data_IF_029195912818
#
_entry.id   IF_029195912818
#
_cell.length_a   1.000
_cell.length_b   1.000
_cell.length_c   1.000
_cell.angle_alpha   90.00
_cell.angle_beta   90.00
_cell.angle_gamma   90.00
#
_symmetry.space_group_name_H-M   'P 1'
#
loop_
_entity.id
_entity.type
_entity.pdbx_description
1 polymer ?
#
# COMPACT_ATOMS: atom_id res chain seq x y z
N UNK A 1 44.59 30.28 15.43
CA UNK A 1 43.88 29.14 16.24
C UNK A 1 44.71 28.59 16.72
N UNK A 2 45.10 28.33 18.40
CA UNK A 2 45.68 27.30 19.27
C UNK A 2 45.69 25.90 18.45
N UNK A 3 47.01 25.36 18.36
CA UNK A 3 46.99 23.87 18.28
C UNK A 3 46.36 23.45 19.38
N UNK A 4 46.01 23.12 20.75
CA UNK A 4 44.89 23.21 21.03
C UNK A 4 43.38 23.00 21.19
N UNK A 5 42.95 24.07 20.88
CA UNK A 5 42.10 24.50 20.03
C UNK A 5 41.43 23.29 18.57
N UNK A 6 42.51 22.58 17.73
CA UNK A 6 42.83 22.04 17.00
C UNK A 6 42.42 20.62 17.35
N UNK A 7 43.35 20.35 18.19
CA UNK A 7 43.85 18.85 18.86
C UNK A 7 41.69 18.82 20.04
N UNK A 8 41.27 19.56 20.57
CA UNK A 8 39.91 19.45 21.08
C UNK A 8 38.65 19.48 19.83
N UNK A 9 38.62 19.69 18.50
CA UNK A 9 38.30 19.66 17.53
C UNK A 9 38.33 18.06 17.06
N UNK A 10 39.55 17.79 16.36
CA UNK A 10 39.78 16.84 15.93
C UNK A 10 39.47 15.61 16.72
N UNK A 11 39.38 15.46 18.18
CA UNK A 11 39.04 14.49 19.45
C UNK A 11 37.45 14.39 18.77
N UNK A 12 36.72 15.76 18.78
CA UNK A 12 35.29 15.65 18.85
C UNK A 12 34.88 15.36 16.95
N UNK A 13 35.61 15.78 16.24
CA UNK A 13 35.46 15.44 14.88
C UNK A 13 35.96 13.51 14.92
N UNK A 14 36.69 13.15 15.58
CA UNK A 14 36.40 11.19 15.53
C UNK A 14 35.35 10.82 15.75
N UNK A 15 34.91 11.32 16.72
CA UNK A 15 33.91 10.18 18.07
C UNK A 15 32.49 10.56 16.97
N UNK A 16 32.02 11.74 16.01
CA UNK A 16 31.27 11.91 15.34
C UNK A 16 31.51 11.68 13.96
N UNK A 17 32.63 11.19 13.63
CA UNK A 17 32.82 10.27 12.20
C UNK A 17 32.21 9.13 12.48
N UNK A 18 32.31 8.56 13.76
CA UNK A 18 32.52 7.33 14.23
C UNK A 18 30.88 7.01 14.83
N UNK A 19 29.85 8.22 14.77
CA UNK A 19 28.63 8.31 14.74
C UNK A 19 27.65 7.22 13.66
N UNK A 20 26.55 6.55 13.38
CA UNK A 20 25.96 6.78 12.65
C UNK A 20 25.42 7.45 11.54
N UNK A 21 25.79 8.97 11.27
CA UNK A 21 25.39 9.84 10.67
C UNK A 21 25.44 10.00 9.30
N UNK A 22 24.51 10.60 8.18
CA UNK A 22 24.74 10.09 7.11
C UNK A 22 25.90 10.89 6.58
N UNK A 23 26.13 10.45 5.15
CA UNK A 23 27.25 11.22 4.05
C UNK A 23 27.35 12.39 4.42
N UNK A 24 26.11 13.00 3.90
CA UNK A 24 26.21 14.33 3.84
C UNK A 24 26.69 15.04 5.47
N UNK A 25 26.42 14.37 6.21
CA UNK A 25 26.88 15.28 7.84
C UNK A 25 27.67 15.28 8.13
N UNK A 26 28.89 13.81 7.88
CA UNK A 26 30.02 13.76 7.88
C UNK A 26 30.83 14.40 7.02
N UNK A 27 30.50 14.31 5.59
CA UNK A 27 31.02 15.47 4.64
C UNK A 27 31.17 16.89 5.36
N UNK A 28 30.23 17.50 5.87
CA UNK A 28 29.97 18.99 6.33
C UNK A 28 31.17 19.12 7.74
N UNK A 29 30.96 18.21 8.48
CA UNK A 29 32.05 18.26 9.99
C UNK A 29 33.35 17.92 9.27
N UNK A 30 34.06 17.11 8.33
CA UNK A 30 35.01 16.72 7.60
C UNK A 30 35.62 18.39 6.86
N UNK A 31 34.68 19.05 5.89
CA UNK A 31 34.97 19.78 5.25
C UNK A 31 34.85 20.75 6.08
N UNK A 32 34.05 21.50 7.01
CA UNK A 32 34.68 22.55 7.82
C UNK A 32 35.90 22.54 8.61
N UNK A 33 36.53 21.63 9.33
CA UNK A 33 37.31 21.35 10.19
C UNK A 33 38.51 21.30 9.50
N UNK A 34 38.76 20.32 7.83
CA UNK A 34 40.04 20.77 6.42
C UNK A 34 39.96 21.92 6.38
N UNK A 35 39.11 23.26 5.95
CA UNK A 35 38.85 24.48 5.33
C UNK A 35 39.25 25.20 6.49
N UNK A 36 39.29 24.85 7.59
CA UNK A 36 39.76 25.69 9.01
C UNK A 36 41.17 25.59 9.35
N UNK A 37 42.12 24.44 9.30
CA UNK A 37 43.23 24.02 9.07
C UNK A 37 44.11 24.40 7.66
N UNK A 38 43.24 24.38 6.59
CA UNK A 38 43.61 25.20 5.28
C UNK A 38 43.59 26.72 5.03
N UNK A 39 42.63 27.54 5.83
CA UNK A 39 42.67 29.43 5.92
C UNK A 39 43.60 29.20 6.93
N UNK A 40 44.61 28.44 7.54
CA UNK A 40 45.51 28.64 8.80
C UNK A 40 46.79 29.12 8.16
N UNK A 41 47.16 28.26 6.91
CA UNK A 41 48.59 28.49 6.15
C UNK A 41 49.40 27.82 6.69
N UNK A 42 49.74 27.15 7.73
CA UNK A 42 50.96 26.53 8.19
C UNK A 42 50.26 25.31 8.33
N UNK A 43 50.07 24.56 6.68
CA UNK A 43 50.31 23.19 6.49
C UNK A 43 51.31 21.93 6.99
N UNK A 44 52.00 22.39 7.13
CA UNK A 44 53.45 22.11 7.72
C UNK A 44 53.08 21.18 9.46
N UNK A 45 52.84 22.57 10.07
CA UNK A 45 51.92 22.07 11.34
C UNK A 45 50.78 21.12 11.95
N UNK A 46 49.70 20.93 10.28
CA UNK A 46 48.84 20.32 10.62
C UNK A 46 48.58 19.10 9.82
N UNK A 47 50.10 18.44 8.92
CA UNK A 47 50.11 17.46 8.40
C UNK A 47 49.55 16.12 9.10
N UNK A 48 49.78 15.96 10.24
CA UNK A 48 49.34 14.52 10.57
C UNK A 48 47.90 14.99 11.24
N UNK A 49 46.87 16.00 11.18
CA UNK A 49 45.69 15.98 11.05
C UNK A 49 44.61 15.71 9.77
N UNK A 50 45.48 16.27 8.29
CA UNK A 50 45.76 15.82 7.12
C UNK A 50 45.46 14.24 6.40
N UNK A 51 47.07 13.52 7.04
CA UNK A 51 46.71 12.18 6.56
C UNK A 51 45.56 11.29 7.95
N UNK A 52 45.08 12.01 8.84
CA UNK A 52 43.69 11.23 9.64
C UNK A 52 42.82 11.40 8.69
N UNK A 53 42.24 12.76 8.38
CA UNK A 53 41.11 12.98 7.95
C UNK A 53 41.00 13.11 6.82
N UNK A 54 42.15 13.47 5.56
CA UNK A 54 41.22 13.11 4.37
C UNK A 54 41.18 11.75 4.31
N UNK A 55 41.82 10.51 4.43
CA UNK A 55 41.01 9.39 3.24
C UNK A 55 39.48 9.14 4.02
N UNK A 56 39.00 9.70 5.10
CA UNK A 56 37.68 9.13 5.23
C UNK A 56 36.94 10.41 4.27
N UNK A 57 37.56 11.65 4.18
CA UNK A 57 36.80 12.67 3.43
C UNK A 57 36.42 11.99 2.00
N UNK A 58 37.85 11.67 1.10
CA UNK A 58 38.28 10.66 0.31
C UNK A 58 36.88 9.78 0.14
N UNK A 59 37.07 8.87 0.96
CA UNK A 59 35.98 7.85 1.26
C UNK A 59 34.34 8.18 1.10
N UNK A 60 33.70 8.72 1.39
CA UNK A 60 32.83 9.58 1.62
C UNK A 60 32.43 10.41 0.46
N UNK A 61 33.67 11.02 -0.29
CA UNK A 61 33.07 11.64 -1.71
C UNK A 61 32.90 10.50 -2.64
N UNK A 62 33.47 9.89 -2.54
CA UNK A 62 33.79 8.16 -3.66
C UNK A 62 32.69 7.90 -3.40
N UNK A 63 32.02 7.75 -2.41
CA UNK A 63 30.25 6.79 -2.58
C UNK A 63 28.83 7.42 -3.45
N UNK A 64 29.61 8.84 -3.37
CA UNK A 64 28.79 10.07 -4.35
C UNK A 64 27.10 10.08 -4.41
N UNK A 65 27.20 9.91 -2.94
CA UNK A 65 25.94 10.29 -2.16
C UNK A 65 25.60 11.71 -2.28
N UNK A 66 25.50 12.71 -3.02
CA UNK A 66 25.30 14.28 -2.30
C UNK A 66 23.74 14.36 -2.69
N UNK A 67 23.12 13.93 -2.32
CA UNK A 67 21.60 14.49 -2.33
C UNK A 67 21.16 15.15 -1.22
N UNK A 68 20.81 16.38 -1.81
CA UNK A 68 20.47 17.30 -0.97
C UNK A 68 21.23 18.30 -0.88
N UNK A 69 22.42 18.31 -1.54
CA UNK A 69 23.77 19.42 -0.98
C UNK A 69 23.57 20.34 -1.96
N UNK A 70 23.60 21.59 -1.48
CA UNK A 70 23.86 22.70 -2.14
C UNK A 70 25.17 23.08 -2.62
N UNK A 71 25.15 23.96 -4.00
CA UNK A 71 26.51 24.04 -4.88
C UNK A 71 27.29 24.80 -3.36
N UNK A 72 27.07 25.55 -2.76
CA UNK A 72 28.35 25.97 -2.23
C UNK A 72 28.71 24.70 -0.71
N UNK A 73 28.14 23.90 -0.51
CA UNK A 73 28.40 22.50 0.50
C UNK A 73 29.53 22.06 -0.74
N UNK A 74 29.25 21.51 -2.56
CA UNK A 74 30.24 20.96 -3.01
C UNK A 74 31.28 21.73 -3.66
N UNK A 75 31.04 23.41 -3.55
CA UNK A 75 32.20 24.17 -3.83
C UNK A 75 33.52 24.26 -2.88
N UNK A 76 32.67 23.83 -1.84
CA UNK A 76 33.71 23.88 -0.35
C UNK A 76 34.57 22.30 -0.63
N UNK A 77 33.90 21.13 -1.03
CA UNK A 77 35.00 20.17 -0.63
C UNK A 77 35.59 20.34 -2.34
N UNK A 78 34.98 20.71 -3.22
CA UNK A 78 36.06 20.97 -4.31
C UNK A 78 37.00 21.59 -3.99
N UNK A 79 36.92 22.80 -3.77
CA UNK A 79 38.07 23.72 -2.90
C UNK A 79 39.38 23.11 -1.94
N UNK A 80 38.81 22.10 -0.97
CA UNK A 80 39.31 21.42 -0.16
C UNK A 80 40.37 20.50 -0.86
N UNK A 81 39.51 19.08 -2.04
CA UNK A 81 40.62 18.74 -2.74
C UNK A 81 41.60 18.98 -3.60
N UNK A 82 41.29 19.93 -4.30
CA UNK A 82 42.07 21.36 -5.17
C UNK A 82 43.14 21.22 -4.05
N UNK A 83 43.33 22.01 -2.94
CA UNK A 83 43.81 22.26 -1.81
C UNK A 83 45.24 21.19 -1.24
N UNK A 84 44.77 20.11 -1.32
CA UNK A 84 45.11 19.26 -1.05
C UNK A 84 46.50 18.58 -1.64
N UNK A 85 46.34 18.43 -3.21
CA UNK A 85 47.34 18.50 -4.23
C UNK A 85 48.56 18.64 -4.01
N UNK A 86 49.08 19.47 -3.29
CA UNK A 86 50.63 19.56 -2.85
C UNK A 86 50.73 18.97 -1.69
N UNK A 87 49.75 18.29 -1.09
CA UNK A 87 50.37 17.84 0.54
C UNK A 87 50.55 16.17 0.00
N UNK A 88 51.20 15.80 -1.23
CA UNK A 88 51.59 13.77 -0.96
C UNK A 88 50.10 13.37 -1.31
N UNK A 89 49.12 14.17 -1.31
CA UNK A 89 47.71 13.51 -2.04
C UNK A 89 47.71 12.10 -2.42
N UNK A 90 47.59 11.23 -3.20
CA UNK A 90 47.47 10.78 -4.25
C UNK A 90 46.88 11.31 -5.37
N UNK A 91 47.38 11.47 -6.23
CA UNK A 91 46.96 12.19 -7.65
C UNK A 91 45.71 11.81 -8.32
N UNK A 92 45.63 10.64 -8.45
CA UNK A 92 45.02 9.89 -9.01
C UNK A 92 43.40 9.53 -7.87
N UNK A 93 43.25 9.43 -6.63
CA UNK A 93 42.32 10.07 -5.89
C UNK A 93 41.81 11.33 -5.66
N UNK A 94 43.04 12.54 -5.83
CA UNK A 94 42.39 13.81 -6.34
C UNK A 94 41.52 13.84 -7.84
N UNK A 95 41.93 13.40 -8.78
CA UNK A 95 41.30 13.10 -9.85
C UNK A 95 40.02 12.84 -9.79
N UNK A 96 39.73 11.21 -9.52
CA UNK A 96 38.58 10.71 -9.12
C UNK A 96 37.66 11.59 -8.17
N UNK A 97 38.13 12.14 -7.13
CA UNK A 97 37.21 13.01 -6.25
C UNK A 97 36.64 14.37 -7.17
N UNK A 98 37.84 15.12 -8.15
CA UNK A 98 37.07 15.86 -9.01
C UNK A 98 36.28 15.92 -9.75
N UNK A 99 36.31 14.42 -10.00
CA UNK A 99 35.66 14.21 -11.31
C UNK A 99 33.63 14.00 -11.06
N UNK A 100 33.93 13.26 -9.92
CA UNK A 100 32.73 12.94 -8.87
C UNK A 100 31.95 14.11 -8.28
N UNK A 101 32.84 15.19 -7.63
CA UNK A 101 32.14 16.74 -7.17
C UNK A 101 32.21 17.35 -8.09
N UNK A 102 32.39 17.23 -9.49
CA UNK A 102 32.44 18.23 -10.55
C UNK A 102 30.81 17.93 -11.35
N UNK A 103 31.11 16.15 -11.64
CA UNK A 103 29.51 15.42 -11.92
C UNK A 103 28.63 15.59 -11.07
N UNK A 104 28.35 15.68 -9.33
CA UNK A 104 27.62 16.11 -8.48
C UNK A 104 27.18 17.49 -8.69
N UNK A 105 28.12 18.57 -8.93
CA UNK A 105 27.76 19.69 -8.96
C UNK A 105 26.71 20.08 -10.41
N UNK A 106 27.31 19.67 -11.30
CA UNK A 106 26.55 19.55 -13.01
C UNK A 106 25.25 19.34 -12.83
N UNK A 107 24.65 18.20 -11.72
CA UNK A 107 23.64 17.40 -11.67
C UNK A 107 22.43 18.34 -10.66
N UNK A 108 23.34 19.22 -9.67
CA UNK A 108 22.48 19.97 -9.01
C UNK A 108 22.28 21.71 -9.80
N UNK A 109 23.56 22.06 -10.49
CA UNK A 109 22.78 23.20 -11.19
C UNK A 109 22.09 22.54 -12.56
N UNK A 110 21.95 21.80 -13.02
CA UNK A 110 20.97 21.20 -13.86
C UNK A 110 19.52 21.08 -13.17
N UNK A 111 19.41 21.15 -12.23
CA UNK A 111 18.10 21.44 -11.20
C UNK A 111 17.77 22.43 -10.82
N UNK A 112 18.82 23.06 -10.67
CA UNK A 112 18.28 24.46 -10.14
C UNK A 112 18.00 25.50 -11.64
N UNK A 113 18.71 24.99 -12.47
CA UNK A 113 18.12 25.74 -14.08
C UNK A 113 16.87 25.31 -14.53
N UNK A 114 15.98 24.36 -13.81
CA UNK A 114 14.91 23.68 -14.51
C UNK A 114 14.71 23.15 -15.96
N UNK A 115 15.80 22.61 -15.59
CA UNK A 115 16.24 21.58 -16.97
C UNK A 115 15.64 20.08 -16.91
N UNK A 116 15.65 19.65 -15.17
CA UNK A 116 15.54 18.37 -14.80
C UNK A 116 13.62 18.20 -14.68
N UNK A 117 12.89 18.01 -15.59
CA UNK A 117 11.27 17.98 -15.19
C UNK A 117 11.62 16.18 -14.53
N UNK A 118 10.60 16.03 -13.51
CA UNK A 118 10.42 15.03 -13.06
C UNK A 118 8.97 14.58 -13.29
N UNK A 119 8.47 13.62 -13.78
CA UNK A 119 7.06 12.94 -14.11
C UNK A 119 6.75 12.74 -12.79
N UNK A 120 5.58 13.35 -12.25
CA UNK A 120 4.86 13.37 -11.09
C UNK A 120 4.22 11.57 -11.07
N UNK A 121 4.74 11.08 -10.46
CA UNK A 121 4.00 9.14 -9.90
C UNK A 121 2.67 9.54 -8.71
N UNK A 122 1.53 9.01 -8.62
CA UNK A 122 1.34 9.16 -7.55
C UNK A 122 0.92 7.79 -6.82
N UNK A 123 1.20 7.54 -5.54
CA UNK A 123 1.35 6.70 -5.65
C UNK A 123 0.44 5.82 -3.95
N UNK A 124 -0.35 5.36 -3.55
CA UNK A 124 -0.91 5.07 -2.88
C UNK A 124 -0.74 4.81 -0.90
N UNK A 125 0.02 4.50 -0.91
CA UNK A 125 1.00 3.80 0.53
C UNK A 125 2.27 4.25 0.93
N UNK A 126 2.98 5.57 0.00
CA UNK A 126 3.91 6.20 0.61
C UNK A 126 3.86 7.77 -0.09
N UNK A 127 4.42 8.35 0.86
CA UNK A 127 4.49 10.06 1.15
C UNK A 127 6.11 10.23 1.35
N UNK A 128 6.78 11.51 0.40
CA UNK A 128 8.28 11.59 0.87
C UNK A 128 7.95 12.73 2.03
N UNK A 129 8.79 12.42 3.27
CA UNK A 129 8.96 13.54 4.36
C UNK A 129 10.34 14.13 4.21
N UNK A 130 10.22 15.31 4.87
CA UNK A 130 11.39 16.04 4.97
C UNK A 130 11.98 15.94 6.93
N UNK A 131 12.84 15.55 6.75
CA UNK A 131 13.64 15.45 7.99
C UNK A 131 14.63 16.25 8.50
N UNK A 132 15.45 16.41 9.95
CA UNK A 132 16.55 16.61 10.19
C UNK A 132 17.09 15.83 10.91
N UNK A 133 18.22 15.62 10.48
CA UNK A 133 19.60 14.67 11.76
C UNK A 133 19.55 15.17 12.39
N UNK A 134 19.72 14.93 13.95
CA UNK A 134 19.48 15.88 14.64
C UNK A 134 21.04 15.34 14.86
N UNK A 135 21.99 16.49 15.43
CA UNK A 135 23.12 16.89 16.16
C UNK A 135 22.73 16.90 17.27
N UNK A 136 23.68 16.41 18.67
CA UNK A 136 24.00 16.70 20.16
C UNK A 136 24.40 18.51 20.06
N UNK A 137 25.08 18.79 19.28
CA UNK A 137 25.51 19.73 19.18
C UNK A 137 24.75 21.17 18.33
N UNK A 138 23.91 21.84 18.38
CA UNK A 138 23.38 22.71 17.34
C UNK A 138 24.32 23.23 16.17
N UNK A 139 25.52 23.08 15.97
CA UNK A 139 26.37 23.56 15.08
C UNK A 139 25.82 22.12 14.13
N UNK A 140 25.27 21.82 13.08
CA UNK A 140 25.07 21.48 11.93
C UNK A 140 23.97 21.01 11.82
N UNK A 141 22.30 20.91 11.77
CA UNK A 141 21.53 20.11 11.28
C UNK A 141 21.68 20.15 9.69
N UNK A 142 21.48 19.03 9.63
CA UNK A 142 21.11 18.84 7.80
C UNK A 142 19.78 18.00 7.76
N UNK A 143 18.95 18.47 6.89
CA UNK A 143 17.95 17.65 6.38
C UNK A 143 18.17 17.04 5.49
N UNK A 144 17.24 15.73 5.34
CA UNK A 144 17.16 15.18 4.94
C UNK A 144 15.84 14.61 4.08
N UNK A 145 15.35 13.95 3.16
CA UNK A 145 13.99 13.98 2.57
C UNK A 145 14.21 12.12 2.69
N UNK A 146 13.05 11.45 3.22
CA UNK A 146 12.87 10.06 3.39
C UNK A 146 11.67 9.62 3.04
N UNK A 147 11.30 8.68 2.32
CA UNK A 147 10.02 8.13 1.81
C UNK A 147 9.23 7.23 2.86
N UNK A 148 8.11 7.20 3.23
CA UNK A 148 7.61 6.53 4.62
C UNK A 148 6.38 5.98 3.84
N UNK A 149 6.25 4.52 4.26
CA UNK A 149 5.61 3.76 3.70
C UNK A 149 4.62 2.80 5.06
N UNK A 150 3.39 2.88 4.53
CA UNK A 150 2.51 2.26 5.01
C UNK A 150 1.98 0.64 4.68
N UNK A 151 2.21 -0.30 5.21
CA UNK A 151 1.95 -1.51 5.07
C UNK A 151 0.59 -1.73 5.91
N UNK A 152 -0.64 -1.90 5.27
CA UNK A 152 -1.92 -2.17 6.12
C UNK A 152 -2.66 -3.58 5.41
N UNK A 153 -3.04 -4.32 6.48
CA UNK A 153 -4.16 -5.75 6.26
C UNK A 153 -5.08 -5.16 7.50
N UNK A 154 -6.04 -5.94 6.90
CA UNK A 154 -7.43 -6.48 7.97
C UNK A 154 -7.28 -7.05 8.90
N UNK A 155 -7.67 -6.99 10.26
CA UNK A 155 -7.41 -8.34 10.71
C UNK A 155 -8.90 -8.49 10.82
N UNK A 156 -8.70 -9.89 11.62
CA UNK A 156 -10.52 -10.71 11.70
C UNK A 156 -10.96 -10.17 12.82
N UNK A 157 -12.61 -10.01 12.73
CA UNK A 157 -13.32 -10.14 13.47
C UNK A 157 -13.24 -9.94 15.05
N UNK A 158 -12.60 -11.05 15.35
CA UNK A 158 -11.98 -11.35 16.88
C UNK A 158 -11.02 -10.35 17.89
N UNK A 159 -10.41 -9.40 16.31
CA UNK A 159 -9.61 -8.65 16.92
C UNK A 159 -10.47 -6.96 17.28
N UNK A 160 -10.27 -6.48 18.35
CA UNK A 160 -10.74 -5.32 18.84
C UNK A 160 -10.36 -3.80 18.43
N UNK A 161 -8.75 -3.91 18.37
CA UNK A 161 -7.52 -3.19 18.68
C UNK A 161 -6.71 -3.44 17.19
N UNK A 162 -6.06 -2.27 17.24
CA UNK A 162 -5.38 -2.14 15.84
C UNK A 162 -3.65 -2.43 16.45
N UNK A 163 -3.12 -3.26 15.10
CA UNK A 163 -1.56 -3.45 15.72
C UNK A 163 -1.04 -2.68 15.05
N UNK A 164 -0.18 -1.75 15.46
CA UNK A 164 0.65 -0.69 15.03
C UNK A 164 2.20 -1.55 15.29
N UNK A 165 3.21 -1.37 14.13
CA UNK A 165 4.06 -1.25 14.45
C UNK A 165 4.86 -0.30 13.57
N UNK A 166 5.77 -0.03 14.11
CA UNK A 166 6.97 0.94 13.09
C UNK A 166 8.45 0.66 13.18
N UNK A 167 8.52 0.27 11.91
CA UNK A 167 10.22 -0.86 11.70
C UNK A 167 11.52 -0.05 12.46
N UNK A 168 11.69 1.64 12.52
CA UNK A 168 12.67 2.46 12.81
C UNK A 168 12.78 2.95 13.79
N UNK A 169 11.86 2.98 14.64
CA UNK A 169 11.98 3.64 16.24
C UNK A 169 13.12 3.93 16.63
N UNK A 170 13.75 5.03 17.29
CA UNK A 170 15.07 5.12 18.56
C UNK A 170 14.46 3.92 19.71
N UNK A 171 15.59 3.59 20.05
CA UNK A 171 15.03 2.89 21.63
C UNK A 171 15.00 3.71 22.73
N UNK A 172 15.33 4.73 22.38
CA UNK A 172 15.12 5.81 23.69
C UNK A 172 14.01 7.14 23.84
N UNK A 173 13.29 6.46 22.64
CA UNK A 173 11.96 7.35 22.56
C UNK A 173 10.58 6.03 22.27
N UNK A 174 11.08 5.14 22.10
CA UNK A 174 10.26 4.21 21.63
C UNK A 174 8.55 4.23 22.21
N UNK A 175 8.34 4.72 23.60
CA UNK A 175 7.04 4.77 24.60
C UNK A 175 6.70 5.93 23.60
N UNK A 176 6.74 7.21 23.59
CA UNK A 176 6.57 8.60 23.48
C UNK A 176 6.05 8.61 21.82
N UNK A 177 6.55 7.94 21.38
CA UNK A 177 6.68 8.02 19.80
C UNK A 177 5.44 7.10 19.53
N UNK A 178 5.73 5.56 19.74
CA UNK A 178 4.31 4.86 20.04
C UNK A 178 3.28 5.55 20.25
N UNK A 179 2.95 6.02 21.75
CA UNK A 179 1.90 6.71 22.14
C UNK A 179 1.39 7.76 21.09
N UNK A 180 2.17 8.51 20.58
CA UNK A 180 1.88 9.40 19.28
C UNK A 180 1.44 8.63 18.08
N UNK A 181 1.87 7.89 17.85
CA UNK A 181 1.72 7.23 16.62
C UNK A 181 0.49 6.45 16.75
N UNK A 182 0.04 5.98 17.85
CA UNK A 182 -1.38 5.42 18.24
C UNK A 182 -2.43 6.20 18.46
N UNK A 183 -1.96 7.40 19.06
CA UNK A 183 -3.32 8.50 19.02
C UNK A 183 -3.32 8.83 17.48
N UNK A 184 -2.63 9.31 16.97
CA UNK A 184 -2.20 9.36 15.03
C UNK A 184 -3.56 8.25 14.73
N UNK A 185 -3.42 6.88 14.89
CA UNK A 185 -3.82 5.75 14.08
C UNK A 185 -5.64 6.29 14.82
N UNK A 186 -5.29 6.31 15.85
CA UNK A 186 -7.27 6.41 16.66
C UNK A 186 -7.68 7.56 16.04
N UNK A 187 -7.05 8.85 15.95
CA UNK A 187 -7.68 9.64 15.35
C UNK A 187 -8.17 9.84 14.10
N UNK A 188 -7.27 9.08 12.80
CA UNK A 188 -7.34 8.57 11.43
C UNK A 188 -8.62 7.54 11.60
N UNK A 189 -9.25 6.80 12.34
CA UNK A 189 -10.60 5.67 12.45
C UNK A 189 -11.47 7.07 12.76
N UNK A 190 -11.38 7.59 13.71
CA UNK A 190 -12.65 8.42 14.23
C UNK A 190 -12.74 9.54 13.33
N UNK A 191 -12.02 10.01 12.31
CA UNK A 191 -12.25 11.18 11.24
C UNK A 191 -12.88 10.13 10.31
N UNK A 192 -12.54 8.69 10.03
CA UNK A 192 -13.12 8.08 9.30
C UNK A 192 -14.54 7.61 9.10
N UNK A 193 -14.95 7.67 10.88
CA UNK A 193 -16.02 7.07 11.00
C UNK A 193 -17.52 8.42 10.68
N UNK A 194 -16.97 9.52 10.61
CA UNK A 194 -17.86 10.28 9.77
C UNK A 194 -18.42 9.99 8.48
N UNK A 195 -17.89 9.33 7.55
CA UNK A 195 -18.21 8.46 6.30
C UNK A 195 -18.52 6.72 6.36
N UNK A 196 -18.01 5.89 7.46
CA UNK A 196 -18.09 4.84 7.69
C UNK A 196 -18.44 4.45 8.93
N UNK A 197 -19.73 3.76 8.57
CA UNK A 197 -20.36 3.51 10.44
C UNK A 197 -19.55 2.35 11.23
N UNK A 198 -19.27 1.88 11.04
CA UNK A 198 -17.63 0.61 11.32
C UNK A 198 -16.60 0.02 10.75
N UNK A 199 -15.56 0.56 11.59
CA UNK A 199 -14.28 0.02 11.37
C UNK A 199 -13.94 -1.22 12.03
N UNK A 200 -12.71 -1.85 11.10
CA UNK A 200 -12.20 -3.21 11.88
C UNK A 200 -11.18 -2.74 12.47
N UNK A 201 -10.47 -4.05 13.04
CA UNK A 201 -9.25 -3.28 13.60
C UNK A 201 -8.23 -3.73 12.22
N UNK A 202 -6.78 -3.22 12.44
CA UNK A 202 -6.13 -3.04 11.51
C UNK A 202 -4.22 -3.89 11.81
N UNK A 203 -3.60 -4.28 11.26
CA UNK A 203 -2.47 -4.43 11.07
C UNK A 203 -1.68 -2.91 10.27
N UNK A 204 -0.72 -2.35 10.71
CA UNK A 204 -0.77 -1.37 10.47
C UNK A 204 0.95 -1.09 10.72
N UNK A 205 2.08 -1.03 9.99
CA UNK A 205 3.38 -0.90 9.70
C UNK A 205 4.04 -0.06 9.22
N UNK A 206 4.08 1.10 9.70
CA UNK A 206 5.44 2.03 9.40
C UNK A 206 6.40 2.01 8.99
N UNK A 207 7.26 2.30 7.77
CA UNK A 207 9.03 2.13 7.97
C UNK A 207 9.12 3.29 6.83
N UNK A 208 10.28 3.84 7.12
CA UNK A 208 10.82 4.26 6.12
C UNK A 208 12.14 3.52 5.82
N UNK A 209 12.67 3.99 4.51
CA UNK A 209 12.88 3.75 3.14
C UNK A 209 14.68 3.20 3.76
N UNK A 210 14.87 4.26 4.50
CA UNK A 210 16.56 3.97 5.14
C UNK A 210 16.23 3.14 6.55
N UNK A 211 16.84 2.24 6.86
CA UNK A 211 16.74 0.86 7.42
C UNK A 211 17.69 1.31 8.74
N UNK A 212 18.74 1.82 8.65
CA UNK A 212 19.94 1.89 8.84
C UNK A 212 19.84 3.24 9.57
N UNK A 213 18.56 3.79 10.39
CA UNK A 213 18.23 5.02 10.47
C UNK A 213 17.63 5.08 11.66
N UNK A 214 17.58 5.68 12.95
CA UNK A 214 16.76 5.61 13.88
C UNK A 214 15.61 6.96 13.65
N UNK A 215 14.76 6.99 14.01
CA UNK A 215 14.13 8.44 13.89
C UNK A 215 13.13 8.61 15.12
N UNK A 216 13.28 10.21 15.31
CA UNK A 216 12.30 10.30 16.46
C UNK A 216 12.14 11.61 15.94
N UNK A 217 10.43 12.25 16.65
CA UNK A 217 10.04 13.00 16.83
C UNK A 217 8.47 13.95 16.08
N UNK A 218 8.18 14.58 16.45
CA UNK A 218 6.93 14.47 15.87
C UNK A 218 6.22 14.99 14.16
N UNK A 219 7.31 15.52 13.53
CA UNK A 219 7.54 16.21 12.37
C UNK A 219 6.95 15.62 10.86
N UNK A 220 6.68 14.14 11.23
CA UNK A 220 6.16 13.56 10.12
C UNK A 220 4.67 12.85 10.58
N UNK A 221 4.24 13.50 11.33
CA UNK A 221 3.06 13.39 11.49
C UNK A 221 1.71 13.71 10.98
N UNK A 222 1.86 14.14 10.41
CA UNK A 222 0.99 14.57 8.86
C UNK A 222 0.93 13.93 7.86
N UNK A 223 2.09 13.05 7.64
CA UNK A 223 2.29 12.02 6.62
C UNK A 223 1.56 10.19 7.33
N UNK A 224 1.61 10.47 8.44
CA UNK A 224 1.28 9.07 9.47
C UNK A 224 -0.19 8.85 9.15
N UNK A 225 -1.08 10.49 9.80
CA UNK A 225 -2.21 10.52 9.91
C UNK A 225 -2.92 10.18 8.34
N UNK A 226 -2.24 10.95 7.11
CA UNK A 226 -2.57 10.68 6.09
C UNK A 226 -2.55 9.53 5.51
N UNK A 227 -1.90 8.32 5.89
CA UNK A 227 -1.39 7.22 5.50
C UNK A 227 -2.31 6.29 6.04
N UNK A 228 -2.36 6.35 7.51
CA UNK A 228 -3.56 6.02 7.95
C UNK A 228 -4.89 5.96 8.24
N UNK A 229 -5.25 7.16 7.71
CA UNK A 229 -6.47 7.63 7.12
C UNK A 229 -6.90 7.09 5.50
N UNK A 230 -6.06 7.08 4.85
CA UNK A 230 -6.15 6.67 3.41
C UNK A 230 -6.45 5.02 3.59
N UNK A 231 -5.24 4.32 4.17
CA UNK A 231 -5.79 2.73 4.39
C UNK A 231 -6.31 2.48 5.32
N UNK A 232 -7.48 3.01 6.08
CA UNK A 232 -8.94 2.69 6.19
C UNK A 232 -9.62 3.12 5.27
N UNK A 233 -9.98 3.97 4.45
CA UNK A 233 -10.41 4.23 3.55
C UNK A 233 -10.08 2.78 2.30
N UNK A 234 -8.94 2.82 1.96
CA UNK A 234 -9.07 1.67 1.00
C UNK A 234 -9.46 0.25 1.63
N UNK A 235 -9.59 -0.01 2.80
CA UNK A 235 -10.25 -1.00 3.35
C UNK A 235 -11.41 -1.27 3.69
N UNK A 236 -12.07 0.20 3.98
CA UNK A 236 -13.68 0.18 4.35
C UNK A 236 -14.61 0.66 3.33
N UNK A 237 -13.96 1.97 2.29
CA UNK A 237 -14.36 2.39 1.27
C UNK A 237 -13.91 1.95 -0.09
N UNK A 238 -15.61 1.19 -0.56
CA UNK A 238 -15.65 0.61 -1.87
C UNK A 238 -15.59 1.64 -2.25
N UNK A 239 -15.45 2.87 -2.46
CA UNK A 239 -15.54 3.65 -3.66
C UNK A 239 -14.27 4.89 -3.78
N UNK A 240 -13.90 5.43 -2.41
CA UNK A 240 -12.61 6.16 -3.01
C UNK A 240 -11.52 6.39 -1.93
N UNK A 241 -10.42 6.13 -2.71
CA UNK A 241 -9.09 6.28 -1.83
C UNK A 241 -8.47 7.63 -2.28
N UNK A 242 -7.13 7.82 -1.90
CA UNK A 242 -6.20 9.02 -2.32
C UNK A 242 -4.93 8.28 -2.96
N UNK A 243 -4.18 8.65 -3.92
CA UNK A 243 -2.86 8.32 -4.13
C UNK A 243 -2.06 10.02 -3.91
N UNK A 244 -0.96 10.23 -3.12
CA UNK A 244 0.34 10.49 -3.16
C UNK A 244 1.20 10.69 -4.09
N UNK A 245 1.04 12.02 -4.34
CA UNK A 245 2.21 12.71 -5.92
C UNK A 245 3.46 12.53 -5.16
N UNK A 246 4.66 11.95 -5.88
CA UNK A 246 5.98 11.59 -5.50
C UNK A 246 7.12 13.16 -5.37
N UNK A 247 6.47 14.04 -6.17
CA UNK A 247 7.08 15.04 -6.53
C UNK A 247 6.23 15.98 -5.17
N UNK A 248 5.69 15.61 -4.59
CA UNK A 248 5.29 16.35 -2.85
C UNK A 248 6.32 15.98 -1.70
N UNK A 249 6.77 16.86 -1.18
CA UNK A 249 7.33 16.66 0.75
C UNK A 249 6.49 17.12 1.30
N UNK A 250 6.04 16.55 2.33
CA UNK A 250 5.24 17.02 3.70
C UNK A 250 6.04 16.92 4.75
N UNK A 251 5.73 18.09 5.61
CA UNK A 251 6.38 17.99 6.92
C UNK A 251 5.09 18.73 7.94
N UNK A 252 5.12 18.56 9.02
CA UNK A 252 4.32 18.75 10.44
C UNK A 252 4.01 17.80 11.28
N UNK A 253 3.84 18.62 12.67
CA UNK A 253 3.55 17.85 13.77
C UNK A 253 1.77 17.84 14.20
N UNK A 254 1.57 16.85 14.12
CA UNK A 254 -0.12 17.63 14.56
C UNK A 254 -0.43 17.16 15.91
N UNK A 255 -1.67 17.79 16.64
CA UNK A 255 -2.27 17.85 17.76
C UNK A 255 -3.35 16.97 17.91
N UNK A 256 -3.79 17.15 19.14
CA UNK A 256 -5.03 16.20 19.01
C UNK A 256 -6.26 16.39 18.39
N UNK A 257 -6.08 17.38 17.98
CA UNK A 257 -7.34 18.18 17.15
C UNK A 257 -7.42 17.56 15.67
N UNK A 258 -6.28 17.42 15.43
CA UNK A 258 -5.71 17.08 14.07
C UNK A 258 -5.56 18.66 12.91
N UNK A 259 -4.63 19.41 14.01
CA UNK A 259 -4.73 20.93 13.76
C UNK A 259 -2.76 20.62 13.31
N UNK A 260 -2.43 21.28 12.40
CA UNK A 260 -0.94 21.29 11.96
C UNK A 260 -0.30 22.43 13.17
N UNK A 261 0.80 21.74 13.63
CA UNK A 261 1.32 22.57 14.58
C UNK A 261 3.08 23.82 13.98
N UNK A 262 3.20 24.86 14.07
CA UNK A 262 4.10 25.86 13.62
C UNK A 262 5.35 24.96 13.89
N UNK A 263 6.39 25.11 12.66
CA UNK A 263 7.67 24.56 13.21
C UNK A 263 8.61 25.95 13.40
N UNK A 264 9.64 25.57 14.65
CA UNK A 264 10.71 26.59 15.12
C UNK A 264 11.27 27.01 13.46
N UNK A 265 12.17 28.04 13.48
CA UNK A 265 12.20 29.26 12.69
C UNK A 265 13.52 27.98 12.13
N UNK A 266 14.61 27.63 13.06
CA UNK A 266 15.84 27.12 12.03
C UNK A 266 15.47 25.49 11.69
N UNK A 267 14.93 24.79 12.35
CA UNK A 267 13.88 23.93 11.44
C UNK A 267 13.37 24.24 9.98
N UNK A 268 12.53 25.11 10.05
CA UNK A 268 11.76 25.40 8.96
C UNK A 268 12.86 25.82 7.49
N UNK A 269 14.06 26.42 7.98
CA UNK A 269 15.33 27.19 7.37
C UNK A 269 15.94 25.39 5.98
N UNK A 270 16.03 24.82 7.69
CA UNK A 270 16.89 23.39 6.79
C UNK A 270 15.97 22.53 5.81
N UNK A 271 15.00 22.93 6.49
CA UNK A 271 13.69 22.02 5.82
C UNK A 271 13.55 22.43 4.44
N UNK A 272 13.39 24.02 3.70
CA UNK A 272 13.33 24.69 3.29
C UNK A 272 14.39 24.75 2.24
N UNK A 273 15.60 24.73 2.30
CA UNK A 273 17.18 24.31 1.79
C UNK A 273 17.29 23.24 1.47
N UNK A 274 16.93 21.99 1.74
CA UNK A 274 16.79 20.70 1.99
C UNK A 274 16.04 20.46 0.32
N UNK A 275 14.67 21.09 0.37
CA UNK A 275 13.30 20.46 -0.29
C UNK A 275 14.07 21.39 -1.95
N UNK A 276 14.69 22.80 -1.77
CA UNK A 276 15.01 24.05 -2.82
C UNK A 276 16.28 23.06 -3.24
N UNK A 277 16.93 22.46 -2.47
CA UNK A 277 17.75 21.51 -3.51
C UNK A 277 17.91 20.27 -4.01
N UNK A 278 16.36 19.74 -3.57
CA UNK A 278 16.07 18.42 -4.14
C UNK A 278 15.24 18.34 -5.36
N UNK A 279 15.38 16.96 -6.06
CA UNK A 279 14.39 17.32 -6.85
C UNK A 279 12.85 17.14 -6.87
N UNK A 280 12.21 17.56 -5.72
CA UNK A 280 10.79 17.63 -5.46
C UNK A 280 10.23 19.15 -5.63
N UNK A 281 9.18 19.44 -6.22
CA UNK A 281 8.56 20.97 -6.79
C UNK A 281 7.72 21.37 -5.46
N UNK A 282 6.72 20.30 -4.81
CA UNK A 282 5.92 20.73 -4.05
C UNK A 282 6.13 20.65 -2.57
N UNK A 283 6.23 21.51 -1.39
CA UNK A 283 6.65 21.23 0.14
C UNK A 283 5.37 21.84 0.63
N UNK A 284 4.75 20.87 1.53
CA UNK A 284 3.47 20.72 2.30
C UNK A 284 4.29 21.42 3.55
N UNK A 285 3.69 22.36 4.02
CA UNK A 285 3.34 22.97 5.18
C UNK A 285 2.96 23.56 6.41
N UNK A 286 3.00 23.92 7.70
CA UNK A 286 1.78 24.74 8.67
C UNK A 286 1.96 26.07 7.74
N UNK A 287 0.55 26.25 7.94
CA UNK A 287 0.21 27.79 7.45
C UNK A 287 0.47 28.76 7.99
N UNK A 288 0.52 28.78 9.53
CA UNK A 288 1.33 29.35 10.23
C UNK A 288 3.11 29.46 10.02
N UNK A 289 3.56 28.62 9.00
CA UNK A 289 4.99 29.37 8.66
C UNK A 289 5.27 29.92 7.58
N UNK A 290 4.08 30.32 6.53
CA UNK A 290 4.01 30.56 5.04
C UNK A 290 4.75 32.07 5.16
N UNK A 291 4.54 32.65 6.15
CA UNK A 291 4.97 34.14 5.77
C UNK A 291 6.90 34.01 5.73
N UNK A 292 7.19 33.07 6.74
CA UNK A 292 9.07 33.12 7.17
C UNK A 292 9.37 31.82 6.02
N UNK A 293 8.54 31.27 5.59
CA UNK A 293 8.79 29.76 4.72
C UNK A 293 9.00 31.00 3.04
N UNK A 294 8.27 31.84 3.05
CA UNK A 294 8.25 33.04 1.89
C UNK A 294 9.46 33.27 1.40
N UNK A 295 9.93 34.23 2.76
CA UNK A 295 11.29 35.05 2.97
C UNK A 295 12.30 33.80 2.69
N UNK A 296 12.82 32.72 3.52
CA UNK A 296 13.69 31.80 3.00
C UNK A 296 13.54 31.47 1.73
N UNK A 297 12.44 31.40 1.03
CA UNK A 297 12.68 30.35 -0.36
C UNK A 297 13.22 31.74 -1.64
N UNK A 298 12.34 33.01 -1.26
CA UNK A 298 12.80 34.34 -1.86
C UNK A 298 14.10 34.53 -2.14
N UNK A 299 15.17 34.77 -1.21
CA UNK A 299 16.32 34.49 -0.79
C UNK A 299 16.93 33.51 -1.38
N UNK A 300 16.76 32.13 -1.57
CA UNK A 300 16.73 31.01 -1.96
C UNK A 300 16.86 31.29 -3.84
N UNK A 301 15.39 31.92 -4.11
CA UNK A 301 15.08 31.92 -5.81
C UNK A 301 16.25 33.63 -6.33
N UNK A 302 16.10 34.45 -5.04
CA UNK A 302 17.42 35.36 -5.98
C UNK A 302 18.65 34.69 -6.08
N UNK A 303 19.28 33.90 -5.72
CA UNK A 303 20.66 33.03 -6.29
C UNK A 303 20.45 32.08 -7.56
N UNK A 304 18.90 31.58 -7.05
CA UNK A 304 18.63 30.66 -8.26
C UNK A 304 17.20 30.83 -8.83
N UNK A 305 17.31 31.70 -9.93
CA UNK A 305 16.01 32.33 -10.43
C UNK A 305 15.37 31.49 -11.07
N UNK A 306 15.45 30.31 -11.80
CA UNK A 306 15.47 29.44 -12.06
C UNK A 306 14.38 27.96 -11.38
N UNK A 307 14.92 28.00 -9.60
CA UNK A 307 14.45 26.73 -9.40
C UNK A 307 12.83 27.70 -8.49
N UNK A 308 12.04 26.38 -8.85
CA UNK A 308 10.67 26.75 -8.31
C UNK A 308 9.99 25.95 -7.83
N UNK A 309 9.58 26.36 -6.12
CA UNK A 309 9.47 25.27 -5.25
C UNK A 309 7.96 25.83 -4.89
N UNK A 310 7.14 25.19 -5.38
CA UNK A 310 5.82 25.24 -4.29
C UNK A 310 5.21 25.64 -3.31
N UNK A 311 5.18 26.28 -2.25
CA UNK A 311 4.47 26.30 -0.95
C UNK A 311 3.04 25.77 -0.61
N UNK A 312 2.83 25.03 -0.53
CA UNK A 312 1.47 24.52 -0.16
C UNK A 312 0.97 24.57 1.43
N UNK A 313 0.35 25.69 1.65
CA UNK A 313 -0.03 25.40 3.25
C UNK A 313 -0.84 24.80 3.85
N UNK A 314 -1.15 24.08 4.92
CA UNK A 314 -2.19 23.09 5.29
C UNK A 314 -2.52 23.47 6.68
N UNK A 315 -3.50 24.24 7.08
CA UNK A 315 -4.26 24.12 8.50
C UNK A 315 -4.03 23.35 9.28
N UNK A 316 -4.59 21.79 8.70
CA UNK A 316 -5.06 20.74 9.29
C UNK A 316 -4.87 19.53 8.14
N UNK A 317 -5.07 18.44 8.88
CA UNK A 317 -4.54 16.83 7.62
C UNK A 317 -5.66 17.16 6.78
N UNK A 318 -6.94 17.73 6.88
CA UNK A 318 -8.63 17.69 5.64
C UNK A 318 -7.69 18.19 4.66
N UNK A 319 -6.48 19.32 4.96
CA UNK A 319 -6.52 20.60 3.58
C UNK A 319 -5.63 19.51 2.53
N UNK A 320 -5.03 18.70 3.00
CA UNK A 320 -3.83 17.54 2.34
C UNK A 320 -4.80 17.23 1.14
N UNK A 321 -6.06 16.30 1.72
CA UNK A 321 -6.67 15.54 0.76
C UNK A 321 -7.89 16.53 0.01
N UNK A 322 -7.85 17.57 0.44
CA UNK A 322 -8.46 18.77 -0.50
C UNK A 322 -7.58 19.00 -1.45
N UNK A 323 -6.40 18.95 -1.10
CA UNK A 323 -5.51 20.00 -2.43
C UNK A 323 -5.03 18.76 -3.38
N UNK A 324 -5.68 19.23 -4.56
CA UNK A 324 -4.99 18.43 -5.81
C UNK A 324 -3.94 18.27 -6.41
N UNK A 325 -2.97 19.28 -5.94
CA UNK A 325 -1.46 19.53 -6.30
C UNK A 325 -0.87 18.53 -5.23
N UNK A 326 -1.27 18.04 -4.30
CA UNK A 326 -1.18 17.18 -3.72
C UNK A 326 -1.47 15.43 -3.32
N UNK A 327 -2.76 15.25 -3.42
CA UNK A 327 -3.64 13.70 -3.76
C UNK A 327 -3.86 13.77 -4.97
N UNK A 328 -4.07 12.73 -6.11
CA UNK A 328 -5.19 12.38 -6.86
C UNK A 328 -6.27 11.37 -6.10
N UNK A 329 -7.36 11.77 -6.31
CA UNK A 329 -8.53 11.07 -6.37
C UNK A 329 -9.01 10.04 -7.24
N UNK A 330 -8.72 8.88 -6.41
CA UNK A 330 -8.95 7.22 -7.16
C UNK A 330 -10.54 6.72 -6.84
N UNK A 331 -10.98 6.18 -7.99
CA UNK A 331 -11.96 5.54 -7.55
C UNK A 331 -11.45 4.26 -7.76
N UNK A 332 -11.96 2.81 -6.70
CA UNK A 332 -11.38 1.61 -6.58
C UNK A 332 -12.38 1.15 -8.19
N UNK A 333 -10.98 0.17 -8.52
CA UNK A 333 -11.31 -0.67 -9.71
C UNK A 333 -12.05 -2.06 -9.48
N UNK A 334 -13.21 -2.30 -10.37
CA UNK A 334 -13.83 -3.36 -10.02
C UNK A 334 -13.15 -4.70 -9.40
N UNK A 335 -12.19 -4.81 -9.57
CA UNK A 335 -11.55 -5.66 -9.80
C UNK A 335 -10.98 -5.89 -7.79
N UNK A 336 -10.53 -5.06 -7.98
CA UNK A 336 -10.11 -4.46 -6.49
C UNK A 336 -11.53 -4.26 -5.10
N UNK A 337 -12.43 -3.61 -6.19
CA UNK A 337 -14.00 -3.81 -5.15
C UNK A 337 -14.15 -5.58 -5.35
N UNK A 338 -13.75 -6.31 -6.06
CA UNK A 338 -14.38 -7.80 -6.04
C UNK A 338 -13.31 -8.48 -4.88
N UNK A 339 -12.08 -8.33 -4.94
CA UNK A 339 -10.96 -8.60 -4.09
C UNK A 339 -11.50 -8.27 -2.61
N UNK A 340 -11.54 -6.89 -2.51
CA UNK A 340 -11.91 -6.50 -0.83
C UNK A 340 -13.29 -6.73 -0.47
N UNK A 341 -14.41 -7.56 -1.42
CA UNK A 341 -15.54 -8.34 -1.00
C UNK A 341 -15.48 -9.67 -0.73
N UNK A 342 -14.12 -10.22 -1.81
CA UNK A 342 -14.06 -12.27 -1.55
C UNK A 342 -14.48 -12.45 -0.23
N UNK A 343 -13.72 -11.70 0.69
CA UNK A 343 -13.49 -12.53 1.86
C UNK A 343 -14.64 -12.54 3.00
N UNK A 344 -15.57 -11.23 2.31
CA UNK A 344 -16.70 -11.14 2.84
C UNK A 344 -17.81 -11.77 2.20
N UNK A 345 -17.93 -11.74 0.64
CA UNK A 345 -18.58 -13.04 0.03
C UNK A 345 -18.40 -14.48 0.28
N UNK A 346 -17.56 -15.11 0.83
CA UNK A 346 -16.78 -16.15 0.29
C UNK A 346 -17.55 -16.97 1.73
N UNK A 347 -18.62 -16.39 3.04
CA UNK A 347 -18.88 -17.07 3.75
C UNK A 347 -20.01 -16.83 3.67
N UNK A 348 -21.26 -15.73 2.90
CA UNK A 348 -22.57 -16.00 2.50
C UNK A 348 -22.50 -16.62 1.31
N UNK A 349 -21.68 -15.96 0.34
CA UNK A 349 -21.88 -16.70 -0.87
C UNK A 349 -21.55 -18.45 -0.98
N UNK A 350 -21.10 -18.84 0.25
CA UNK A 350 -21.10 -20.38 0.29
C UNK A 350 -22.37 -20.83 0.47
N UNK A 351 -22.66 -20.12 1.59
CA UNK A 351 -24.00 -20.81 2.03
C UNK A 351 -25.22 -20.63 1.27
N UNK A 352 -25.43 -19.54 0.57
CA UNK A 352 -25.86 -19.28 -0.95
C UNK A 352 -25.72 -20.23 -1.54
N UNK A 353 -24.82 -20.48 -1.95
CA UNK A 353 -24.54 -21.52 -3.08
C UNK A 353 -24.44 -23.06 -2.70
N UNK A 354 -24.12 -23.20 -1.11
CA UNK A 354 -24.66 -24.47 -0.84
C UNK A 354 -26.20 -24.99 -0.47
N UNK A 355 -26.81 -23.05 -0.50
CA UNK A 355 -28.58 -23.79 -0.62
C UNK A 355 -28.87 -23.82 -2.08
N UNK A 356 -28.59 -23.16 -2.95
CA UNK A 356 -28.39 -23.42 -4.28
C UNK A 356 -28.50 -24.62 -5.01
N UNK A 357 -27.74 -25.02 -4.31
CA UNK A 357 -27.16 -26.63 -5.13
C UNK A 357 -27.84 -27.33 -4.09
N UNK A 358 -28.43 -27.67 -2.92
CA UNK A 358 -28.84 -28.34 -2.47
C UNK A 358 -30.66 -28.45 -2.77
N UNK A 359 -31.47 -27.57 -3.33
CA UNK A 359 -32.29 -27.30 -4.01
C UNK A 359 -32.34 -27.46 -5.20
N UNK A 360 -30.85 -27.25 -6.00
CA UNK A 360 -30.80 -28.09 -7.29
C UNK A 360 -30.77 -29.70 -7.54
N UNK A 361 -30.58 -29.88 -5.86
CA UNK A 361 -30.04 -31.58 -6.05
C UNK A 361 -31.72 -32.08 -5.54
N UNK A 362 -32.50 -31.34 -4.24
CA UNK A 362 -34.21 -31.88 -4.31
C UNK A 362 -34.61 -31.56 -5.38
N UNK A 363 -34.33 -30.72 -6.21
CA UNK A 363 -35.44 -30.83 -7.91
C UNK A 363 -35.37 -31.51 -8.30
N UNK A 364 -34.06 -32.30 -8.86
CA UNK A 364 -33.50 -33.34 -9.69
C UNK A 364 -33.31 -34.50 -9.22
N UNK A 365 -33.38 -34.79 -7.34
CA UNK A 365 -34.36 -36.00 -7.20
C UNK A 365 -35.33 -36.40 -7.40
N UNK A 366 -36.24 -35.07 -6.73
CA UNK A 366 -37.95 -35.17 -6.71
C UNK A 366 -38.38 -35.10 -8.20
N UNK A 367 -37.65 -34.40 -9.15
CA UNK A 367 -38.59 -34.30 -10.83
C UNK A 367 -37.59 -34.92 -11.33
N UNK A 368 -36.93 -35.87 -11.22
CA UNK A 368 -36.28 -36.50 -12.11
C UNK A 368 -36.07 -38.16 -11.79
N UNK A 369 -35.63 -38.09 -10.19
CA UNK A 369 -35.21 -39.66 -10.23
C UNK A 369 -35.59 -40.37 -8.94
N UNK A 370 -36.83 -39.72 -9.07
CA UNK A 370 -38.04 -40.65 -7.82
C UNK A 370 -39.11 -41.02 -9.24
N UNK A 371 -39.13 -40.33 -9.95
CA UNK A 371 -40.66 -40.62 -11.15
C UNK A 371 -39.85 -41.53 -11.93
N UNK A 372 -38.00 -41.63 -11.84
CA UNK A 372 -37.59 -42.83 -13.16
C UNK A 372 -37.22 -44.03 -12.57
N UNK A 373 -37.39 -43.87 -10.83
CA UNK A 373 -36.77 -45.12 -10.15
C UNK A 373 -38.09 -45.96 -9.67
N UNK A 374 -39.24 -44.92 -9.81
CA UNK A 374 -40.58 -45.81 -9.59
C UNK A 374 -41.05 -46.42 -10.00
N UNK A 375 -40.93 -48.34 -9.78
CA UNK A 375 -41.47 -48.60 -11.07
C UNK A 375 -42.88 -49.77 -10.63
N UNK A 376 -43.61 -48.96 -10.15
CA UNK A 376 -45.12 -49.25 -9.33
C UNK A 376 -46.26 -49.28 -10.39
N UNK A 377 -46.45 -49.52 -11.59
CA UNK A 377 -47.65 -49.61 -12.23
C UNK A 377 -48.85 -48.77 -11.27
N UNK A 378 -49.32 -47.79 -11.93
CA UNK A 378 -50.73 -47.23 -10.83
C UNK A 378 -51.38 -47.25 -11.78
N UNK A 379 -51.57 -46.67 -13.44
CA UNK A 379 -52.99 -46.79 -14.34
C UNK A 379 -52.68 -47.42 -15.52
N UNK A 380 -53.11 -47.84 -16.76
CA UNK A 380 -52.88 -48.10 -18.12
C UNK A 380 -53.61 -47.67 -18.96
N UNK A 381 -53.02 -47.05 -20.04
CA UNK A 381 -54.00 -46.70 -21.63
C UNK A 381 -53.32 -47.56 -22.48
N UNK A 382 -54.58 -47.31 -22.84
CA UNK A 382 -54.28 -47.71 -24.63
C UNK A 382 -53.86 -47.01 -25.37
N UNK A 383 -52.30 -46.77 -25.74
CA UNK A 383 -51.71 -45.83 -27.24
C UNK A 383 -52.20 -47.08 -28.35
N UNK A 384 -51.52 -46.43 -29.80
CA UNK A 384 -52.49 -46.69 -30.84
C UNK A 384 -52.28 -48.30 -31.15
N UNK A 385 -51.49 -48.72 -30.38
CA UNK A 385 -51.46 -50.34 -30.69
C UNK A 385 -50.91 -50.87 -29.51
N UNK A 386 -50.85 -50.82 -28.88
CA UNK A 386 -50.16 -51.15 -27.43
C UNK A 386 -51.33 -50.90 -25.95
N UNK A 387 -51.06 -51.63 -24.81
CA UNK A 387 -51.14 -51.02 -23.36
C UNK A 387 -49.70 -50.79 -22.85
N UNK A 388 -50.11 -49.77 -22.33
CA UNK A 388 -48.94 -48.95 -21.76
C UNK A 388 -49.07 -48.90 -20.24
N UNK A 389 -48.28 -49.79 -18.96
CA UNK A 389 -48.79 -49.50 -17.57
C UNK A 389 -47.56 -48.33 -17.14
N UNK A 390 -48.50 -47.26 -16.72
CA UNK A 390 -47.51 -46.38 -16.00
C UNK A 390 -47.59 -45.78 -14.73
N UNK A 391 -46.43 -45.50 -14.06
CA UNK A 391 -46.09 -45.21 -12.54
C UNK A 391 -47.13 -43.94 -12.34
N UNK A 392 -47.48 -43.57 -10.81
CA UNK A 392 -48.26 -42.70 -10.62
C UNK A 392 -47.41 -41.22 -11.06
N UNK A 393 -46.30 -40.82 -11.46
CA UNK A 393 -45.89 -39.75 -12.16
C UNK A 393 -45.86 -39.65 -13.41
N UNK A 394 -46.78 -41.05 -14.26
CA UNK A 394 -47.30 -40.83 -15.86
C UNK A 394 -45.80 -41.20 -16.51
N UNK A 395 -44.80 -41.73 -15.98
CA UNK A 395 -43.27 -42.61 -16.65
C UNK A 395 -44.37 -44.01 -17.27
N UNK A 396 -43.92 -44.32 -18.05
CA UNK A 396 -44.14 -46.01 -18.65
C UNK A 396 -43.05 -46.93 -17.92
N UNK A 397 -43.83 -48.28 -17.08
CA UNK A 397 -42.88 -48.64 -16.59
C UNK A 397 -43.61 -50.24 -17.16
N UNK A 398 -44.32 -49.89 -17.95
CA UNK A 398 -44.23 -51.80 -18.77
C UNK A 398 -45.17 -51.25 -20.29
N UNK A 399 -45.04 -51.92 -21.43
CA UNK A 399 -45.52 -52.10 -22.62
C UNK A 399 -46.10 -53.50 -22.88
N UNK A 400 -46.94 -53.80 -23.40
CA UNK A 400 -47.73 -54.72 -23.69
C UNK A 400 -47.18 -54.96 -25.49
N UNK A 401 -47.17 -56.38 -26.02
CA UNK A 401 -46.78 -56.40 -27.02
C UNK A 401 -47.77 -55.69 -28.17
N UNK A 402 -47.60 -55.81 -29.33
CA UNK A 402 -48.62 -55.33 -30.14
C UNK A 402 -49.81 -55.76 -30.05
N UNK A 403 -51.04 -55.36 -30.24
CA UNK A 403 -52.38 -56.08 -30.42
C UNK A 403 -52.96 -56.05 -31.93
N UNK A 404 -53.86 -56.70 -32.24
CA UNK A 404 -54.21 -57.03 -33.30
C UNK A 404 -55.35 -55.78 -33.06
N UNK A 405 -55.69 -54.97 -34.86
CA UNK A 405 -56.95 -54.41 -34.68
C UNK A 405 -58.25 -54.44 -34.49
N UNK A 406 -58.26 -56.01 -34.41
CA UNK A 406 -59.21 -56.43 -33.95
C UNK A 406 -59.52 -56.37 -32.26
N UNK A 407 -58.48 -56.53 -31.59
CA UNK A 407 -58.42 -56.08 -29.55
C UNK A 407 -59.13 -54.83 -29.49
N UNK A 408 -58.26 -53.61 -30.24
CA UNK A 408 -58.69 -52.29 -30.25
C UNK A 408 -59.62 -52.34 -30.38
N UNK A 409 -60.14 -52.86 -31.44
CA UNK A 409 -61.60 -52.25 -31.94
C UNK A 409 -62.83 -52.30 -31.12
N UNK A 410 -62.58 -54.06 -30.04
CA UNK A 410 -63.40 -54.67 -29.13
C UNK A 410 -63.43 -53.50 -28.14
N UNK A 411 -61.86 -53.29 -27.34
CA UNK A 411 -61.39 -52.39 -26.26
C UNK A 411 -63.08 -50.68 -26.65
N UNK A 412 -62.66 -50.45 -27.95
CA UNK A 412 -63.20 -49.22 -28.36
C UNK A 412 -64.51 -49.08 -28.38
N UNK A 413 -65.28 -50.30 -28.43
CA UNK A 413 -66.70 -50.71 -28.50
C UNK A 413 -67.28 -50.87 -27.26
N UNK A 414 -66.45 -51.65 -26.61
CA UNK A 414 -66.87 -51.26 -24.61
C UNK A 414 -67.01 -49.90 -24.09
N UNK A 415 -67.99 -49.14 -24.21
CA UNK A 415 -68.45 -47.99 -23.98
C UNK A 415 -68.62 -48.56 -22.03
N UNK A 416 -68.58 -49.18 -21.80
CA UNK A 416 -69.08 -50.18 -20.02
C UNK A 416 -67.87 -50.01 -19.32
N UNK A 417 -66.64 -49.75 -20.12
CA UNK A 417 -65.36 -50.12 -19.25
C UNK A 417 -64.94 -51.84 -18.46
N UNK A 418 -66.15 -52.73 -18.75
CA UNK A 418 -66.14 -53.87 -18.38
C UNK A 418 -65.17 -55.13 -18.86
N UNK A 419 -64.63 -54.64 -20.48
CA UNK A 419 -63.94 -55.01 -21.00
C UNK A 419 -62.30 -54.77 -20.35
N UNK A 420 -62.29 -54.43 -18.95
CA UNK A 420 -60.42 -54.86 -18.80
C UNK A 420 -59.93 -55.89 -18.98
N UNK A 421 -59.23 -55.84 -20.17
CA UNK A 421 -58.51 -56.94 -19.86
C UNK A 421 -56.52 -57.09 -18.98
N UNK A 422 -56.92 -55.77 -18.31
CA UNK A 422 -55.77 -55.39 -17.80
C UNK A 422 -56.37 -55.43 -16.26
N UNK A 423 -55.52 -55.83 -15.42
CA UNK A 423 -55.72 -56.07 -13.46
C UNK A 423 -54.52 -55.11 -13.45
N UNK A 424 -54.62 -54.01 -12.93
CA UNK A 424 -52.80 -53.47 -11.85
C UNK A 424 -53.96 -54.02 -10.27
N UNK A 425 -53.08 -55.20 -9.91
CA UNK A 425 -53.65 -55.13 -8.42
C UNK A 425 -51.92 -55.61 -7.79
N UNK A 426 -52.25 -55.30 -6.18
CA UNK A 426 -51.06 -55.85 -5.33
C UNK A 426 -51.50 -57.35 -5.17
N UNK A 427 -50.84 -58.00 -5.26
CA UNK A 427 -51.57 -59.93 -5.35
C UNK A 427 -50.68 -60.74 -4.17
N UNK A 428 -49.62 -59.87 -3.72
CA UNK A 428 -48.45 -61.04 -2.75
C UNK A 428 -48.48 -59.83 -1.67
N UNK A 429 -49.31 -58.96 -1.80
CA UNK A 429 -49.18 -57.61 -0.57
C UNK A 429 -47.87 -57.04 -0.03
N UNK A 430 -47.10 -56.85 -1.08
CA UNK A 430 -45.82 -56.12 -1.37
C UNK A 430 -45.72 -55.08 -1.47
N UNK A 431 -47.09 -53.85 -1.86
CA UNK A 431 -47.11 -52.72 -1.88
C UNK A 431 -46.52 -52.40 -3.68
N UNK A 432 -46.43 -53.16 -4.38
CA UNK A 432 -46.43 -52.87 -5.86
C UNK A 432 -47.11 -53.95 -6.61
N UNK A 433 -47.61 -53.32 -7.92
CA UNK A 433 -48.92 -53.57 -8.36
C UNK A 433 -48.29 -54.50 -9.28
N UNK A 434 -48.85 -55.94 -9.27
CA UNK A 434 -48.82 -56.84 -10.56
C UNK A 434 -49.98 -56.34 -11.61
N UNK A 435 -48.81 -56.54 -13.06
CA UNK A 435 -49.98 -56.54 -14.52
C UNK A 435 -50.60 -57.96 -14.72
N UNK A 436 -51.90 -57.99 -14.65
CA UNK A 436 -52.67 -58.78 -14.84
C UNK A 436 -52.73 -58.69 -16.41
N UNK A 437 -52.37 -59.61 -17.61
CA UNK A 437 -52.97 -59.23 -18.90
C UNK A 437 -53.30 -60.51 -19.55
N UNK A 438 -55.20 -60.31 -19.19
CA UNK A 438 -56.31 -61.56 -20.03
C UNK A 438 -55.75 -61.89 -21.97
N UNK A 439 -54.93 -62.54 -22.26
CA UNK A 439 -55.01 -62.82 -23.45
C UNK A 439 -55.74 -64.00 -23.99
N UNK A 440 -56.97 -63.94 -24.68
CA UNK A 440 -57.95 -64.66 -25.21
C UNK A 440 -57.13 -64.91 -26.83
N UNK A 441 -56.58 -66.24 -26.52
CA UNK A 441 -56.36 -66.90 -27.74
C UNK A 441 -57.65 -67.43 -28.19
N UNK A 442 -58.03 -66.82 -29.12
CA UNK A 442 -59.35 -67.20 -30.24
C UNK A 442 -58.01 -68.46 -30.99
N UNK A 443 -56.98 -69.04 -30.71
CA UNK A 443 -56.81 -70.42 -31.43
C UNK A 443 -57.16 -71.80 -31.08
N UNK A 444 -58.36 -71.89 -30.52
CA UNK A 444 -58.80 -73.41 -30.49
C UNK A 444 -60.04 -73.52 -30.49
N UNK A 445 -60.90 -72.88 -31.44
CA UNK A 445 -61.99 -72.96 -32.05
C UNK A 445 -61.55 -73.56 -33.49
N UNK A 446 -61.34 -75.35 -32.99
CA UNK A 446 -61.92 -75.67 -34.54
C UNK A 446 -62.94 -76.96 -33.95
#
# INVERSE_FOLDING_TARGET
MSLFDIEIKSHWLKEQIGKPHSTRLKSLYLSNFLLELIKSGTHSKYISYFNEFVPELVKLILRNEFRYFSPYEIESLLFIVKSLEPLNFSKENSERCLGVLQNARNEILSLLSGIVKTEAKAHKNSINVVLIEANSDEKGNVGTIQTLTLRSSKRGKEFLEDKIEFENLCENDQEKMFSYITNIVSFSKEQTKKIISKTNAYNLTFSFENKDCSYTGSSFGLALLALAYNSVLVNELRKIYYKFFDDVVITGAIDEKGDLLKLDSSSLKVKIETVFFSRFNKFVIPEDNIVDAKKILNELQKKYPQRSVELIPCANFKSVFQNLAVVEVNKLKIKEKLKANYESYHRTANWTFTFIALLAIIYLITGYAIPYMDTNPVYTNLTSDRYAAYNKYGKVVWESPTLSQLDINVYKADNTGKLKRILLSDLDDDGFNEILLLISSEKNKL
#
